data_IF_958165707179
#
_entry.id   IF_958165707179
#
_cell.length_a   1.000
_cell.length_b   1.000
_cell.length_c   1.000
_cell.angle_alpha   90.00
_cell.angle_beta   90.00
_cell.angle_gamma   90.00
#
_symmetry.space_group_name_H-M   'P 1'
#
loop_
_entity.id
_entity.type
_entity.pdbx_description
1 polymer ?
#
# COMPACT_ATOMS: atom_id res chain seq x y z
N UNK A 1 -4.20 48.76 31.37
CA UNK A 1 -4.09 48.13 29.93
C UNK A 1 -3.93 46.64 30.27
N UNK A 2 -4.64 46.14 30.56
CA UNK A 2 -4.45 44.63 31.11
C UNK A 2 -4.05 43.68 28.99
N UNK A 3 -3.26 43.65 29.55
CA UNK A 3 -2.79 42.39 28.19
C UNK A 3 -3.78 40.73 28.07
N UNK A 4 -4.17 40.37 27.12
CA UNK A 4 -4.69 39.50 27.07
C UNK A 4 -4.04 38.21 27.00
N UNK A 5 -3.80 37.35 27.83
CA UNK A 5 -2.90 36.17 28.12
C UNK A 5 -3.82 35.28 27.21
N UNK A 6 -3.88 34.96 25.84
CA UNK A 6 -3.93 33.67 25.32
C UNK A 6 -2.82 32.98 25.41
N UNK A 7 -2.27 32.43 26.43
CA UNK A 7 -1.53 31.02 26.22
C UNK A 7 -2.30 29.91 26.28
N UNK A 8 -2.27 29.30 25.39
CA UNK A 8 -2.98 27.92 25.17
C UNK A 8 -1.97 27.20 25.75
N UNK A 9 -2.57 27.06 26.97
CA UNK A 9 -1.91 25.64 28.07
C UNK A 9 -1.99 24.61 27.65
N UNK A 10 -1.65 24.22 27.06
CA UNK A 10 -1.96 22.40 26.72
C UNK A 10 -2.20 21.64 28.08
N UNK A 11 -1.71 21.85 29.17
CA UNK A 11 -2.22 21.55 30.45
C UNK A 11 -3.69 21.77 31.23
N UNK A 12 -4.43 22.53 30.70
CA UNK A 12 -5.54 23.11 31.12
C UNK A 12 -6.75 21.80 30.41
N UNK A 13 -7.26 21.86 31.49
CA UNK A 13 -8.34 20.56 31.30
C UNK A 13 -10.16 21.40 30.95
N UNK A 14 -9.82 22.34 30.03
CA UNK A 14 -11.27 23.19 29.75
C UNK A 14 -11.52 22.55 28.72
N UNK A 15 -11.88 21.44 29.03
CA UNK A 15 -12.43 20.38 27.47
C UNK A 15 -13.78 21.31 26.84
N UNK A 16 -14.41 22.35 27.34
CA UNK A 16 -15.60 23.01 26.69
C UNK A 16 -15.43 23.86 25.31
N UNK A 17 -14.22 24.97 25.94
CA UNK A 17 -13.89 25.92 25.21
C UNK A 17 -13.20 25.41 24.34
N UNK A 18 -12.06 24.60 24.07
CA UNK A 18 -10.95 23.48 23.50
C UNK A 18 -12.05 22.66 22.21
N UNK A 19 -13.25 22.16 22.88
CA UNK A 19 -14.29 21.70 21.79
C UNK A 19 -15.07 22.74 21.11
N UNK A 20 -15.06 23.71 21.28
CA UNK A 20 -15.90 24.60 20.59
C UNK A 20 -15.35 24.86 19.60
N UNK A 21 -13.67 26.08 19.70
CA UNK A 21 -12.31 26.17 19.13
C UNK A 21 -12.49 25.02 17.81
N UNK A 22 -12.29 23.92 17.93
CA UNK A 22 -11.95 23.00 17.68
C UNK A 22 -13.24 22.87 15.89
N UNK A 23 -14.53 22.55 16.69
CA UNK A 23 -15.30 22.75 15.89
C UNK A 23 -15.32 23.80 14.68
N UNK A 24 -14.70 25.09 15.14
CA UNK A 24 -14.67 26.57 14.30
C UNK A 24 -13.24 26.24 13.58
N UNK A 25 -12.40 25.41 13.87
CA UNK A 25 -11.16 26.16 12.88
C UNK A 25 -11.09 24.71 12.25
N UNK A 26 -11.81 23.52 12.18
CA UNK A 26 -11.33 22.07 11.86
C UNK A 26 -10.38 21.78 11.99
N UNK A 27 -9.96 21.69 13.30
CA UNK A 27 -8.77 21.05 13.74
C UNK A 27 -9.34 19.69 14.75
N UNK A 28 -9.03 18.50 15.05
CA UNK A 28 -9.44 17.50 16.01
C UNK A 28 -8.27 18.00 17.14
N UNK A 29 -8.56 18.63 17.82
CA UNK A 29 -8.38 17.99 19.30
C UNK A 29 -7.68 17.12 19.86
N UNK A 30 -6.63 16.75 19.48
CA UNK A 30 -6.24 15.09 20.26
C UNK A 30 -5.54 16.22 21.57
N UNK A 31 -6.50 16.00 22.73
CA UNK A 31 -5.97 16.18 23.74
C UNK A 31 -4.92 15.09 23.72
N UNK A 32 -3.65 14.99 24.33
CA UNK A 32 -2.78 13.59 24.64
C UNK A 32 -3.04 12.68 25.92
N UNK A 33 -4.50 12.87 26.30
CA UNK A 33 -5.33 11.60 27.16
C UNK A 33 -6.52 11.71 26.85
N UNK A 34 -7.03 12.10 26.02
CA UNK A 34 -8.45 11.89 25.81
C UNK A 34 -9.18 12.04 24.34
N UNK A 35 -9.51 11.22 23.92
CA UNK A 35 -10.18 11.29 22.03
C UNK A 35 -9.76 10.67 20.99
N UNK A 36 -10.51 10.55 20.03
CA UNK A 36 -10.15 9.95 18.57
C UNK A 36 -9.12 10.34 18.25
N UNK A 37 -8.36 9.14 17.97
CA UNK A 37 -6.72 10.01 17.34
C UNK A 37 -6.67 9.28 15.78
N UNK A 38 -7.99 9.16 15.45
CA UNK A 38 -8.27 8.25 14.03
C UNK A 38 -8.44 9.68 13.35
N UNK A 39 -7.89 9.65 12.16
CA UNK A 39 -7.87 10.83 11.07
C UNK A 39 -9.15 10.42 10.02
N UNK A 40 -9.33 11.17 9.33
CA UNK A 40 -9.81 10.77 7.73
C UNK A 40 -9.06 9.33 7.44
N UNK A 41 -10.16 8.58 7.05
CA UNK A 41 -9.56 6.96 6.80
C UNK A 41 -9.96 6.30 5.47
N UNK A 42 -11.28 6.83 5.05
CA UNK A 42 -11.77 6.42 3.90
C UNK A 42 -12.15 7.74 3.06
N UNK A 43 -12.01 7.40 1.63
CA UNK A 43 -12.15 8.87 0.39
C UNK A 43 -13.65 8.80 0.30
N UNK A 44 -14.24 10.57 1.11
CA UNK A 44 -15.84 10.71 0.22
C UNK A 44 -15.94 12.40 -0.08
N UNK A 45 -16.41 11.97 -1.38
CA UNK A 45 -17.06 13.67 -1.81
C UNK A 45 -16.96 13.57 -3.04
N UNK A 46 -17.21 14.86 -3.71
CA UNK A 46 -17.81 14.84 -4.82
C UNK A 46 -17.42 15.75 -5.81
N UNK A 47 -17.25 15.55 -7.06
CA UNK A 47 -16.81 16.71 -8.00
C UNK A 47 -17.75 16.91 -9.24
N UNK A 48 -18.44 17.70 -9.41
CA UNK A 48 -19.40 17.77 -10.30
C UNK A 48 -20.47 16.92 -10.10
N UNK A 49 -21.46 16.57 -10.87
CA UNK A 49 -21.97 15.04 -10.70
C UNK A 49 -21.18 13.86 -10.33
N UNK A 50 -19.79 13.84 -10.40
CA UNK A 50 -19.17 12.89 -9.99
C UNK A 50 -18.94 12.36 -8.66
N UNK A 51 -19.54 11.40 -8.27
CA UNK A 51 -19.82 10.70 -6.46
C UNK A 51 -18.22 9.97 -6.43
N UNK A 52 -17.37 10.35 -5.47
CA UNK A 52 -15.83 9.91 -5.24
C UNK A 52 -16.48 9.21 -3.68
N UNK A 53 -15.78 7.75 -3.94
CA UNK A 53 -16.02 6.48 -2.78
C UNK A 53 -14.60 5.89 -3.06
N UNK A 54 -14.16 4.85 -1.74
CA UNK A 54 -12.99 3.83 -1.33
C UNK A 54 -12.87 3.42 -2.96
N UNK A 55 -14.10 2.69 -3.29
CA UNK A 55 -14.18 1.75 -4.60
C UNK A 55 -13.68 2.37 -5.70
N UNK A 56 -14.21 3.58 -6.09
CA UNK A 56 -14.17 3.85 -7.21
C UNK A 56 -12.91 4.68 -7.49
N UNK A 57 -12.54 4.68 -6.21
CA UNK A 57 -10.68 5.44 -6.13
C UNK A 57 -9.99 4.05 -6.27
N UNK A 58 -10.06 2.86 -6.36
CA UNK A 58 -9.51 1.28 -6.12
C UNK A 58 -9.91 0.72 -7.57
N UNK A 59 -11.08 1.09 -8.18
CA UNK A 59 -11.49 0.72 -9.57
C UNK A 59 -10.43 1.26 -10.74
N UNK A 60 -9.66 2.91 -10.39
CA UNK A 60 -8.44 3.42 -11.31
C UNK A 60 -7.50 1.98 -11.10
N UNK A 61 -7.15 1.91 -12.94
CA UNK A 61 -6.28 0.82 -12.77
C UNK A 61 -4.90 1.46 -12.21
N UNK A 62 -4.32 2.71 -11.87
CA UNK A 62 -2.73 3.12 -11.78
C UNK A 62 -3.11 2.90 -10.17
N UNK A 63 -4.10 3.30 -9.35
CA UNK A 63 -4.60 2.99 -7.78
C UNK A 63 -4.30 1.31 -7.95
N UNK A 64 -5.23 0.46 -8.22
CA UNK A 64 -5.58 -0.88 -7.99
C UNK A 64 -3.69 -1.35 -8.54
N UNK A 65 -2.98 -1.31 -9.55
CA UNK A 65 -1.73 -1.45 -9.78
C UNK A 65 -1.06 -1.28 -8.20
N UNK A 66 -0.63 0.08 -8.14
CA UNK A 66 0.24 -0.01 -6.81
C UNK A 66 -0.11 -0.65 -5.48
N UNK A 67 -1.52 -0.88 -5.21
CA UNK A 67 -1.82 -1.48 -4.22
C UNK A 67 -1.66 -2.68 -3.74
N UNK A 68 -1.98 -3.33 -5.29
CA UNK A 68 -1.38 -5.02 -5.18
C UNK A 68 -0.07 -5.17 -5.70
N UNK A 69 0.61 -4.84 -6.40
CA UNK A 69 1.77 -4.24 -6.38
C UNK A 69 2.75 -4.48 -5.16
N UNK A 70 2.26 -3.73 -3.88
CA UNK A 70 3.04 -3.76 -2.93
C UNK A 70 2.49 -4.89 -2.00
N UNK A 71 1.17 -5.15 -2.08
CA UNK A 71 0.77 -6.06 -0.81
C UNK A 71 1.21 -7.28 -1.34
N UNK A 72 1.26 -7.63 -2.67
CA UNK A 72 1.50 -8.86 -3.35
C UNK A 72 3.02 -9.23 -3.23
N UNK A 73 3.83 -8.72 -3.17
CA UNK A 73 5.52 -8.46 -3.02
C UNK A 73 5.37 -8.58 -1.81
N UNK A 74 4.89 -8.03 -0.58
CA UNK A 74 4.95 -7.92 0.31
C UNK A 74 4.61 -9.34 1.14
N UNK A 75 3.77 -9.73 0.84
CA UNK A 75 2.85 -10.75 0.84
C UNK A 75 4.18 -12.33 0.71
N UNK A 76 4.42 -12.48 -0.65
CA UNK A 76 5.51 -13.50 -0.93
C UNK A 76 6.74 -13.87 -0.17
N UNK A 77 7.01 -12.49 0.07
CA UNK A 77 8.39 -12.93 1.51
C UNK A 77 7.77 -13.53 2.44
N UNK A 78 8.35 -14.79 2.88
CA UNK A 78 7.80 -15.73 3.77
C UNK A 78 8.29 -15.18 5.18
N UNK A 79 8.07 -15.26 6.19
CA UNK A 79 8.04 -14.74 7.47
C UNK A 79 8.70 -15.60 8.78
N UNK A 80 9.88 -15.45 8.72
CA UNK A 80 10.19 -16.56 9.64
C UNK A 80 10.77 -16.11 11.14
N UNK A 81 10.47 -16.76 12.07
CA UNK A 81 11.48 -16.05 13.55
C UNK A 81 12.29 -16.73 13.88
N UNK A 82 13.25 -16.07 14.56
CA UNK A 82 14.37 -16.31 15.13
C UNK A 82 14.68 -15.84 16.61
N UNK A 83 15.54 -17.11 17.41
CA UNK A 83 15.97 -16.00 18.72
C UNK A 83 17.65 -16.15 18.81
N UNK A 84 17.87 -14.90 19.63
CA UNK A 84 19.26 -14.36 19.39
C UNK A 84 18.95 -14.97 21.03
N UNK A 85 20.39 -15.67 21.37
CA UNK A 85 21.17 -15.96 22.71
C UNK A 85 22.02 -14.72 23.50
N UNK A 86 22.35 -14.78 24.34
CA UNK A 86 22.99 -13.51 25.31
C UNK A 86 24.42 -13.25 24.43
N UNK A 87 25.07 -14.35 23.78
CA UNK A 87 26.29 -13.99 23.12
C UNK A 87 26.03 -13.47 21.75
N UNK A 88 24.65 -13.03 21.14
CA UNK A 88 24.47 -12.71 20.22
C UNK A 88 24.32 -13.78 18.88
N UNK A 89 24.12 -14.99 19.59
CA UNK A 89 24.09 -16.13 18.40
C UNK A 89 23.25 -16.48 17.65
N UNK A 90 22.45 -16.21 16.57
CA UNK A 90 21.12 -16.68 15.82
C UNK A 90 20.78 -17.26 15.35
N UNK A 91 19.49 -17.99 15.91
CA UNK A 91 19.59 -19.58 15.26
C UNK A 91 17.56 -19.17 14.71
N UNK A 92 17.28 -20.03 13.97
CA UNK A 92 16.13 -19.82 13.57
C UNK A 92 14.95 -20.90 14.09
N UNK A 93 13.98 -20.44 14.71
CA UNK A 93 13.25 -21.16 15.61
C UNK A 93 12.75 -22.04 14.32
N UNK A 94 12.35 -23.25 15.20
CA UNK A 94 11.52 -24.43 14.74
C UNK A 94 10.13 -24.06 14.87
N UNK A 95 9.26 -24.83 13.98
CA UNK A 95 8.02 -25.08 13.85
C UNK A 95 7.19 -24.89 14.89
N UNK A 96 7.51 -25.79 15.70
CA UNK A 96 7.18 -26.28 17.66
C UNK A 96 6.72 -24.70 18.00
N UNK A 97 7.33 -23.62 17.47
CA UNK A 97 7.11 -22.53 18.42
C UNK A 97 5.37 -21.85 17.16
N UNK A 98 4.45 -21.90 18.51
CA UNK A 98 3.13 -21.36 17.72
C UNK A 98 3.19 -19.97 17.12
N UNK A 99 4.23 -19.02 17.19
CA UNK A 99 4.19 -18.27 16.80
C UNK A 99 4.69 -18.35 14.95
N UNK A 100 5.86 -19.10 15.38
CA UNK A 100 6.51 -19.23 13.65
C UNK A 100 5.67 -20.38 13.15
N UNK A 101 5.39 -21.08 13.41
CA UNK A 101 4.37 -21.69 12.50
C UNK A 101 2.87 -20.78 11.97
N UNK A 102 2.40 -20.26 12.86
CA UNK A 102 1.29 -19.08 12.78
C UNK A 102 1.97 -18.18 11.34
N UNK A 103 2.77 -17.43 11.64
CA UNK A 103 3.58 -16.58 10.91
C UNK A 103 3.73 -17.10 9.72
N UNK A 104 4.52 -18.43 9.59
CA UNK A 104 4.86 -19.29 8.22
C UNK A 104 3.68 -19.67 7.52
N UNK A 105 2.68 -20.35 8.10
CA UNK A 105 1.40 -21.01 7.14
C UNK A 105 0.33 -20.34 7.45
N UNK A 106 -0.20 -20.50 8.73
CA UNK A 106 -1.69 -20.21 8.98
C UNK A 106 -2.05 -19.40 10.31
N UNK A 107 -2.70 -18.48 9.63
CA UNK A 107 -2.59 -17.13 10.30
C UNK A 107 -3.72 -17.29 11.11
N UNK A 108 -5.27 -17.77 10.66
CA UNK A 108 -6.10 -17.95 10.96
C UNK A 108 -6.71 -19.37 10.18
N UNK A 109 -7.77 -19.92 10.63
CA UNK A 109 -8.51 -21.33 9.90
C UNK A 109 -8.74 -21.29 8.65
N UNK A 110 -9.25 -19.78 7.97
CA UNK A 110 -9.56 -19.14 6.81
C UNK A 110 -8.35 -19.10 5.60
N UNK A 111 -7.62 -18.61 6.21
CA UNK A 111 -6.88 -18.12 4.90
C UNK A 111 -5.03 -18.38 5.63
N UNK A 112 -4.25 -18.63 4.27
CA UNK A 112 -2.89 -19.02 4.24
C UNK A 112 -2.04 -17.49 4.77
N UNK A 113 -1.31 -18.00 5.13
CA UNK A 113 -0.35 -16.68 5.69
C UNK A 113 0.27 -15.85 4.47
N UNK A 114 -0.07 -15.59 3.06
CA UNK A 114 0.42 -14.75 1.90
C UNK A 114 -1.23 -14.16 1.94
N UNK A 115 -2.54 -14.93 1.93
CA UNK A 115 -3.55 -14.57 1.83
C UNK A 115 -3.81 -12.93 3.25
N UNK A 116 -3.29 -13.53 4.46
CA UNK A 116 -3.00 -12.92 5.33
C UNK A 116 -1.99 -11.29 5.42
N UNK A 117 -1.41 -11.66 5.17
CA UNK A 117 -0.56 -10.86 4.87
C UNK A 117 -0.73 -9.56 3.64
N UNK A 118 -1.17 -10.56 2.84
CA UNK A 118 -1.83 -9.33 1.06
C UNK A 118 -2.89 -8.38 2.10
N UNK A 119 -4.14 -9.15 2.70
CA UNK A 119 -4.87 -8.45 3.31
C UNK A 119 -4.51 -7.29 3.99
N UNK A 120 -3.32 -7.90 5.23
CA UNK A 120 -2.91 -6.41 5.78
C UNK A 120 -2.38 -5.84 5.49
N UNK A 121 -1.54 -5.47 4.27
CA UNK A 121 -0.79 -4.90 3.34
C UNK A 121 -1.33 -3.99 2.54
N UNK A 122 -2.44 -4.87 1.57
CA UNK A 122 -3.36 -3.72 1.17
C UNK A 122 -4.36 -2.95 2.36
N UNK A 123 -4.60 -3.37 3.50
CA UNK A 123 -5.43 -2.34 4.43
C UNK A 123 -4.09 -1.16 5.14
N UNK A 124 -2.85 -1.63 5.06
CA UNK A 124 -1.80 -0.58 5.40
C UNK A 124 -1.67 0.30 4.20
N UNK A 125 -1.67 -0.02 2.95
CA UNK A 125 -1.28 1.05 1.62
C UNK A 125 -2.24 1.45 1.26
N UNK A 126 -3.61 0.66 1.77
CA UNK A 126 -4.92 1.88 1.35
C UNK A 126 -5.44 2.95 2.13
N UNK A 127 -5.89 2.39 3.79
CA UNK A 127 -6.12 3.34 5.05
C UNK A 127 -4.75 3.30 5.56
N UNK A 128 -3.79 3.67 5.49
CA UNK A 128 -2.10 3.71 6.22
C UNK A 128 -2.03 3.05 7.44
N UNK A 129 -3.72 2.29 7.87
CA UNK A 129 -3.72 1.37 8.88
C UNK A 129 -3.85 -0.10 8.70
N UNK A 130 -3.26 -1.48 9.17
CA UNK A 130 -4.10 -2.64 8.91
C UNK A 130 -4.34 -3.13 10.83
N UNK A 131 -5.42 -3.60 10.78
CA UNK A 131 -5.63 -4.39 12.25
C UNK A 131 -6.32 -5.50 12.05
N UNK A 132 -5.27 -6.25 13.34
CA UNK A 132 -6.04 -7.88 13.23
C UNK A 132 -6.37 -8.07 14.55
N UNK A 133 -7.50 -9.22 15.24
CA UNK A 133 -7.34 -9.57 16.23
C UNK A 133 -6.75 -10.65 16.68
N UNK A 134 -6.12 -10.83 17.52
CA UNK A 134 -5.33 -11.37 18.28
C UNK A 134 -6.03 -12.08 19.36
N UNK A 135 -6.06 -13.76 18.90
CA UNK A 135 -6.40 -14.90 20.19
C UNK A 135 -5.20 -15.73 20.40
N UNK A 136 -5.36 -15.67 21.63
CA UNK A 136 -4.37 -16.38 22.68
C UNK A 136 -4.79 -17.28 23.59
N UNK A 137 -3.89 -18.62 23.64
CA UNK A 137 -4.11 -19.32 24.27
C UNK A 137 -3.96 -19.02 25.94
N UNK A 138 -4.25 -19.99 27.00
CA UNK A 138 -3.62 -19.58 28.37
C UNK A 138 -2.71 -19.65 28.95
N UNK A 139 -1.47 -20.04 28.00
CA UNK A 139 0.04 -19.84 28.08
C UNK A 139 0.24 -18.67 27.56
N UNK A 140 -0.88 -17.73 26.97
CA UNK A 140 -0.60 -16.44 26.28
C UNK A 140 0.35 -16.01 25.13
N UNK A 141 0.44 -17.41 24.26
CA UNK A 141 0.80 -17.55 23.16
C UNK A 141 0.04 -17.60 21.78
N UNK A 142 0.09 -16.47 20.80
CA UNK A 142 -0.74 -16.01 20.10
C UNK A 142 -1.36 -17.80 19.31
N UNK A 143 -2.40 -17.93 18.64
CA UNK A 143 -2.89 -19.00 18.15
C UNK A 143 -3.61 -18.60 16.85
N UNK A 144 -4.01 -17.32 16.79
CA UNK A 144 -4.88 -16.64 15.91
C UNK A 144 -4.82 -15.38 15.35
N UNK A 145 -4.75 -15.10 14.20
CA UNK A 145 -4.98 -13.49 13.81
C UNK A 145 -6.13 -13.06 12.73
N UNK A 146 -7.23 -12.39 13.03
CA UNK A 146 -7.64 -12.26 12.21
C UNK A 146 -7.73 -10.71 11.90
N UNK A 147 -7.74 -10.59 10.38
CA UNK A 147 -8.03 -9.18 9.63
C UNK A 147 -8.86 -8.41 10.13
N UNK A 148 -9.46 -6.94 10.71
CA UNK A 148 -10.07 -6.86 10.64
C UNK A 148 -10.25 -5.26 9.79
N UNK A 149 -11.21 -4.83 9.31
CA UNK A 149 -11.91 -3.67 8.51
C UNK A 149 -11.31 -2.66 8.33
N UNK A 150 -10.53 -1.20 8.47
CA UNK A 150 -9.58 -0.27 9.02
C UNK A 150 -10.54 0.87 8.93
N UNK A 151 -11.32 0.66 7.76
CA UNK A 151 -12.46 1.60 7.75
C UNK A 151 -13.70 1.74 9.17
N UNK A 152 -13.22 0.56 9.58
CA UNK A 152 -14.99 0.20 11.11
C UNK A 152 -13.56 0.51 11.57
N UNK A 153 -12.53 0.90 12.13
CA UNK A 153 -11.66 0.93 13.15
C UNK A 153 -11.38 2.60 13.68
N UNK A 154 -11.62 2.75 15.04
CA UNK A 154 -11.53 3.77 15.77
C UNK A 154 -10.54 3.83 16.48
N UNK A 155 -9.75 5.04 16.67
CA UNK A 155 -8.42 4.36 17.51
C UNK A 155 -8.75 5.58 18.92
N UNK A 156 -8.82 5.52 20.00
CA UNK A 156 -9.21 6.42 21.20
C UNK A 156 -8.02 6.30 22.34
N UNK A 157 -7.97 7.28 22.99
CA UNK A 157 -7.22 7.24 24.21
C UNK A 157 -8.45 7.85 25.36
N UNK A 158 -8.47 6.79 26.28
CA UNK A 158 -9.27 6.85 27.14
C UNK A 158 -8.72 6.84 28.19
N UNK A 159 -8.74 8.33 29.14
CA UNK A 159 -7.39 8.29 30.44
C UNK A 159 -6.08 7.70 30.31
N UNK A 160 -5.51 8.30 29.02
CA UNK A 160 -4.23 7.67 28.52
C UNK A 160 -3.99 6.06 28.05
N UNK A 161 -4.95 5.23 28.31
CA UNK A 161 -5.06 3.76 27.48
C UNK A 161 -5.87 3.77 26.51
N UNK A 162 -4.98 3.18 25.29
CA UNK A 162 -5.13 2.82 24.31
C UNK A 162 -6.44 1.94 24.06
N UNK A 163 -7.43 2.68 23.52
CA UNK A 163 -8.69 1.66 23.34
C UNK A 163 -9.20 1.86 21.69
N UNK A 164 -9.41 0.29 21.32
CA UNK A 164 -9.74 0.40 19.75
C UNK A 164 -10.88 -0.26 19.52
N UNK A 165 -11.83 0.59 19.18
CA UNK A 165 -13.28 1.34 19.36
C UNK A 165 -13.55 0.19 17.62
N UNK A 166 -14.41 -1.02 17.04
CA UNK A 166 -14.47 -1.32 15.87
C UNK A 166 -16.30 -1.58 15.76
N UNK A 167 -16.68 -0.84 14.83
CA UNK A 167 -17.52 -1.41 14.12
C UNK A 167 -18.21 -2.57 13.69
N UNK A 168 -19.23 -3.34 14.39
CA UNK A 168 -19.90 -4.52 13.28
C UNK A 168 -21.24 -4.15 13.10
N UNK A 169 -21.46 -4.00 12.11
CA UNK A 169 -22.95 -3.76 11.87
C UNK A 169 -23.40 -2.46 12.04
N UNK A 170 -24.32 -2.27 13.66
CA UNK A 170 -24.75 -2.09 14.34
C UNK A 170 -24.22 -1.37 15.72
N UNK A 171 -23.51 -2.21 15.94
CA UNK A 171 -22.71 -1.84 16.90
C UNK A 171 -21.42 -1.94 17.15
N UNK A 172 -20.71 -1.49 18.23
CA UNK A 172 -19.28 -1.10 18.61
C UNK A 172 -18.89 -2.27 19.65
N UNK A 173 -17.89 -2.65 19.17
CA UNK A 173 -16.99 -3.82 20.08
C UNK A 173 -15.44 -2.54 20.63
N UNK A 174 -15.20 -2.42 21.92
CA UNK A 174 -14.42 -1.79 22.76
C UNK A 174 -13.02 -3.00 22.51
N UNK A 175 -11.69 -3.02 22.11
CA UNK A 175 -10.93 -3.74 22.31
C UNK A 175 -9.95 -3.27 23.20
N UNK A 176 -9.04 -3.59 24.09
CA UNK A 176 -7.83 -3.51 24.64
C UNK A 176 -6.77 -3.86 23.76
N UNK A 177 -5.52 -2.69 24.26
CA UNK A 177 -4.17 -2.88 23.33
C UNK A 177 -3.76 -4.52 22.87
N UNK A 178 -4.17 -5.35 23.79
CA UNK A 178 -3.30 -6.77 24.20
C UNK A 178 -3.89 -7.51 22.73
N UNK A 179 -5.24 -7.27 22.68
CA UNK A 179 -6.08 -8.09 21.65
C UNK A 179 -5.98 -7.61 19.92
N UNK A 180 -5.76 -6.47 19.89
CA UNK A 180 -5.18 -6.15 18.17
C UNK A 180 -3.89 -5.79 18.36
N UNK A 181 -2.94 -6.32 17.06
CA UNK A 181 -2.45 -6.36 15.68
C UNK A 181 -2.26 -5.02 15.23
N UNK A 182 -1.41 -3.77 15.61
CA UNK A 182 -1.98 -3.24 14.43
C UNK A 182 -0.71 -2.54 13.72
N UNK A 183 -0.70 -2.71 12.85
CA UNK A 183 0.36 -2.38 11.31
C UNK A 183 0.02 -0.91 11.10
N UNK A 184 1.01 0.12 11.54
CA UNK A 184 0.56 1.08 11.28
C UNK A 184 1.43 2.30 10.20
N UNK A 185 0.72 2.60 9.54
CA UNK A 185 1.84 3.62 8.25
C UNK A 185 2.34 4.94 9.18
N UNK A 186 2.87 5.76 7.98
CA UNK A 186 3.30 6.99 8.38
C UNK A 186 2.36 8.21 9.26
N UNK A 187 2.71 8.68 10.07
CA UNK A 187 1.97 9.82 10.96
C UNK A 187 1.83 10.35 11.69
N UNK A 188 1.60 11.60 12.34
CA UNK A 188 1.81 13.04 13.16
C UNK A 188 1.71 12.56 14.28
N UNK A 189 1.17 11.49 14.70
CA UNK A 189 1.16 11.41 16.30
C UNK A 189 2.07 9.67 16.57
N UNK A 190 1.88 8.44 15.62
CA UNK A 190 2.86 7.61 16.23
C UNK A 190 1.90 6.82 16.71
N UNK A 191 0.10 7.22 17.15
CA UNK A 191 -0.58 6.24 17.63
C UNK A 191 -1.67 5.41 16.20
N UNK A 192 -1.50 6.24 15.03
CA UNK A 192 -2.14 5.62 13.58
C UNK A 192 -1.58 6.50 12.43
N UNK A 193 -1.40 5.74 11.71
CA UNK A 193 -1.13 6.09 10.06
C UNK A 193 -2.19 7.15 9.23
N UNK A 194 -1.62 7.77 8.72
CA UNK A 194 -2.63 8.65 7.56
C UNK A 194 -2.92 8.09 6.41
N UNK A 195 -4.14 7.80 6.06
CA UNK A 195 -5.07 7.06 5.18
C UNK A 195 -4.53 8.26 3.44
N UNK A 196 -4.08 6.85 2.86
CA UNK A 196 -3.00 7.34 1.46
C UNK A 196 -4.29 7.33 0.56
N UNK A 197 -5.74 6.53 0.63
CA UNK A 197 -6.55 7.04 -0.67
C UNK A 197 -7.26 8.66 0.33
N UNK A 198 -7.51 8.95 1.26
CA UNK A 198 -8.15 9.86 1.93
C UNK A 198 -7.72 11.23 1.67
N UNK A 199 -5.88 11.12 1.72
CA UNK A 199 -5.83 12.48 1.35
C UNK A 199 -5.19 12.46 -0.39
N UNK A 200 -5.65 11.41 -0.84
CA UNK A 200 -5.58 11.25 -2.63
C UNK A 200 -6.68 11.91 -3.01
N UNK A 201 -7.98 11.73 -2.28
CA UNK A 201 -9.33 11.75 -2.66
C UNK A 201 -9.40 12.88 -3.76
N UNK A 202 -8.71 14.17 -3.60
CA UNK A 202 -8.50 14.95 -4.46
C UNK A 202 -7.57 14.86 -5.53
N UNK A 203 -6.68 14.63 -5.68
CA UNK A 203 -6.29 14.05 -7.30
C UNK A 203 -7.07 12.71 -7.36
N UNK A 204 -7.69 12.09 -6.65
CA UNK A 204 -8.21 10.49 -7.42
C UNK A 204 -9.49 11.25 -8.20
N UNK A 205 -10.14 12.29 -7.12
CA UNK A 205 -11.48 12.43 -7.49
C UNK A 205 -11.72 13.24 -9.03
N UNK A 206 -10.25 13.96 -9.96
CA UNK A 206 -9.92 14.63 -11.10
C UNK A 206 -9.77 13.71 -11.77
N UNK A 207 -9.63 11.98 -11.51
CA UNK A 207 -8.98 10.92 -12.43
C UNK A 207 -10.60 10.54 -12.50
N UNK A 208 -11.35 10.49 -11.79
CA UNK A 208 -12.71 9.47 -11.49
C UNK A 208 -13.87 10.71 -12.51
N UNK A 209 -14.01 12.05 -12.15
CA UNK A 209 -14.71 13.15 -12.51
C UNK A 209 -13.93 12.76 -14.63
N UNK A 210 -12.99 12.54 -14.78
CA UNK A 210 -12.03 12.77 -16.25
C UNK A 210 -13.48 11.16 -16.59
N UNK A 211 -13.09 9.92 -15.84
CA UNK A 211 -13.37 9.27 -16.65
C UNK A 211 -15.36 9.07 -16.75
N UNK A 212 -15.91 9.71 -16.06
CA UNK A 212 -17.00 10.25 -15.98
C UNK A 212 -17.82 10.48 -16.85
N UNK A 213 -17.32 11.96 -17.13
CA UNK A 213 -17.11 12.38 -18.24
C UNK A 213 -16.83 11.80 -19.84
N UNK A 214 -15.72 11.38 -19.83
CA UNK A 214 -14.95 10.11 -20.90
C UNK A 214 -16.29 9.23 -21.28
N UNK A 215 -16.86 8.35 -20.19
CA UNK A 215 -18.47 7.53 -20.23
C UNK A 215 -18.98 8.55 -20.35
N UNK A 216 -19.67 9.26 -20.39
CA UNK A 216 -20.94 9.97 -20.62
C UNK A 216 -20.61 10.79 -22.32
N UNK A 217 -19.56 11.50 -22.67
CA UNK A 217 -19.01 11.07 -24.15
C UNK A 217 -19.49 10.32 -24.97
N UNK A 218 -19.27 8.73 -24.84
CA UNK A 218 -19.03 7.91 -25.42
C UNK A 218 -20.61 7.32 -25.01
N UNK A 219 -20.92 7.49 -24.40
CA UNK A 219 -23.00 6.69 -24.04
C UNK A 219 -23.41 7.67 -25.11
N UNK A 220 -22.78 9.07 -25.35
CA UNK A 220 -23.77 9.84 -26.39
C UNK A 220 -23.43 9.74 -27.57
N UNK A 221 -22.68 8.62 -28.01
CA UNK A 221 -22.04 8.56 -29.17
C UNK A 221 -20.59 9.48 -29.84
N UNK A 222 -20.23 9.79 -28.75
CA UNK A 222 -18.84 10.51 -28.75
C UNK A 222 -19.17 12.08 -30.00
N UNK A 223 -20.93 12.57 -29.86
CA UNK A 223 -21.05 13.77 -30.59
C UNK A 223 -20.35 15.15 -30.31
N UNK A 224 -20.30 15.99 -30.55
CA UNK A 224 -20.60 17.28 -29.95
C UNK A 224 -21.94 17.75 -30.16
N UNK A 225 -21.74 18.82 -28.72
CA UNK A 225 -23.52 19.64 -28.90
C UNK A 225 -23.53 19.90 -30.22
N UNK A 226 -25.12 20.44 -30.94
CA UNK A 226 -24.93 20.93 -32.27
C UNK A 226 -25.67 22.17 -31.87
N UNK A 227 -25.64 22.86 -32.89
CA UNK A 227 -26.69 24.12 -32.97
C UNK A 227 -27.42 24.10 -33.96
N UNK A 228 -28.46 24.00 -33.90
CA UNK A 228 -29.46 24.36 -34.92
C UNK A 228 -29.77 26.31 -35.54
N UNK A 229 -29.60 26.06 -36.78
CA UNK A 229 -29.68 27.77 -36.93
C UNK A 229 -30.99 27.72 -37.79
N UNK A 230 -31.80 28.49 -37.70
CA UNK A 230 -33.28 28.67 -38.71
C UNK A 230 -32.82 30.20 -39.26
N UNK A 231 -31.71 30.22 -39.81
CA UNK A 231 -31.55 31.76 -40.51
C UNK A 231 -31.93 32.58 -40.04
N UNK A 232 -32.83 33.39 -41.06
CA UNK A 232 -33.40 34.50 -40.50
C UNK A 232 -34.83 34.30 -40.07
N UNK A 233 -35.21 33.49 -40.28
CA UNK A 233 -36.20 33.39 -39.38
C UNK A 233 -36.82 33.21 -37.93
N UNK A 234 -37.13 34.08 -37.52
CA UNK A 234 -37.50 33.81 -36.31
C UNK A 234 -38.87 33.04 -35.98
N UNK A 235 -38.76 31.88 -34.96
CA UNK A 235 -39.84 30.62 -34.51
C UNK A 235 -40.86 31.59 -33.85
N UNK A 236 -41.92 31.24 -33.68
CA UNK A 236 -43.62 31.65 -32.80
C UNK A 236 -42.69 30.56 -31.82
N UNK A 237 -43.71 30.51 -30.51
CA UNK A 237 -43.37 29.79 -29.40
C UNK A 237 -43.82 28.40 -29.68
N UNK A 238 -44.77 28.30 -29.87
CA UNK A 238 -45.34 26.81 -30.91
C UNK A 238 -44.05 26.55 -31.65
N UNK A 239 -43.66 26.66 -32.56
CA UNK A 239 -42.98 26.46 -33.35
C UNK A 239 -41.81 25.82 -33.05
N UNK A 240 -40.96 26.86 -31.95
CA UNK A 240 -39.87 26.33 -31.10
C UNK A 240 -40.58 25.33 -29.98
N UNK A 241 -41.25 25.06 -29.50
CA UNK A 241 -41.43 24.05 -29.25
C UNK A 241 -41.41 22.92 -29.97
N UNK A 242 -42.07 22.67 -30.83
CA UNK A 242 -42.56 21.58 -32.08
C UNK A 242 -40.68 21.01 -32.93
N UNK A 243 -39.91 21.96 -32.76
CA UNK A 243 -38.30 21.99 -33.09
C UNK A 243 -38.05 21.46 -32.31
N UNK A 244 -37.83 21.95 -30.81
CA UNK A 244 -37.73 21.30 -29.75
C UNK A 244 -37.69 19.97 -29.70
N UNK A 245 -39.08 19.28 -29.67
CA UNK A 245 -39.71 18.01 -30.16
C UNK A 245 -39.37 17.17 -30.82
N UNK A 246 -39.09 17.80 -31.78
CA UNK A 246 -38.27 16.97 -32.92
C UNK A 246 -36.85 16.96 -33.39
N UNK A 247 -36.40 17.77 -32.41
CA UNK A 247 -34.60 17.65 -32.41
C UNK A 247 -34.21 16.73 -31.01
N UNK A 248 -35.06 16.39 -30.04
CA UNK A 248 -34.98 16.00 -28.95
C UNK A 248 -33.97 14.86 -28.94
N UNK A 249 -34.26 14.11 -29.74
CA UNK A 249 -33.57 12.71 -30.05
C UNK A 249 -32.08 12.74 -30.91
N UNK A 250 -31.91 14.41 -31.49
CA UNK A 250 -30.48 14.16 -31.79
C UNK A 250 -29.42 15.07 -31.08
N UNK A 251 -29.92 15.39 -29.68
CA UNK A 251 -29.11 16.33 -28.78
C UNK A 251 -29.02 15.26 -27.57
N UNK A 252 -29.45 14.35 -27.57
CA UNK A 252 -29.25 13.11 -25.88
C UNK A 252 -29.47 11.42 -26.13
N UNK A 253 -29.44 10.67 -27.13
CA UNK A 253 -29.92 9.69 -27.18
C UNK A 253 -28.44 8.94 -28.29
N UNK A 254 -28.20 7.81 -28.31
CA UNK A 254 -27.92 6.48 -28.94
C UNK A 254 -28.98 6.57 -30.45
N UNK A 255 -27.99 7.28 -31.01
CA UNK A 255 -28.43 6.97 -32.54
C UNK A 255 -29.32 5.71 -32.88
N UNK A 256 -30.42 4.95 -33.23
CA UNK A 256 -31.14 4.67 -33.64
C UNK A 256 -30.96 4.08 -35.14
N UNK A 257 -30.24 4.08 -35.42
CA UNK A 257 -30.23 3.94 -37.71
C UNK A 257 -30.66 5.29 -38.51
N UNK A 258 -31.34 6.54 -37.72
CA UNK A 258 -32.20 7.19 -38.34
C UNK A 258 -31.99 8.13 -39.39
N UNK A 259 -32.21 8.22 -40.46
CA UNK A 259 -31.70 9.87 -41.76
C UNK A 259 -32.77 10.86 -40.96
N UNK A 260 -32.27 11.87 -41.31
CA UNK A 260 -32.46 13.17 -40.41
C UNK A 260 -32.64 13.75 -41.39
N UNK A 261 -34.09 14.71 -41.87
CA UNK A 261 -34.14 15.33 -42.81
C UNK A 261 -34.03 17.52 -42.53
N UNK A 262 -33.09 18.12 -42.84
CA UNK A 262 -33.47 19.63 -42.71
C UNK A 262 -34.51 20.14 -43.79
N UNK A 263 -35.59 20.75 -43.23
CA UNK A 263 -36.23 21.86 -43.59
C UNK A 263 -35.33 23.03 -44.03
N UNK A 264 -36.04 23.68 -45.05
CA UNK A 264 -35.28 24.80 -46.19
C UNK A 264 -34.88 25.59 -45.20
N UNK A 265 -33.64 25.74 -45.50
CA UNK A 265 -33.17 27.09 -44.32
C UNK A 265 -32.63 26.73 -42.83
N UNK A 266 -32.86 25.97 -42.50
CA UNK A 266 -32.10 25.01 -41.54
C UNK A 266 -30.69 24.39 -41.52
N UNK A 267 -29.97 24.69 -40.74
CA UNK A 267 -28.56 24.31 -40.72
C UNK A 267 -28.12 23.97 -39.59
N UNK A 268 -27.47 22.43 -39.32
CA UNK A 268 -26.60 22.03 -37.93
C UNK A 268 -25.32 22.83 -38.22
N UNK A 269 -24.83 23.52 -37.16
CA UNK A 269 -23.31 23.38 -36.91
C UNK A 269 -22.80 23.02 -35.77
N UNK A 270 -21.94 21.77 -35.87
CA UNK A 270 -21.27 21.19 -34.89
C UNK A 270 -20.84 22.32 -33.87
N UNK A 271 -21.11 22.46 -32.76
CA UNK A 271 -20.04 23.11 -31.58
C UNK A 271 -18.61 22.00 -31.99
N UNK A 272 -17.94 23.21 -32.42
CA UNK A 272 -16.86 22.22 -32.97
C UNK A 272 -15.73 21.62 -31.82
N UNK A 273 -15.27 19.98 -31.67
CA UNK A 273 -14.58 19.33 -30.45
C UNK A 273 -13.39 20.05 -30.53
N UNK A 274 -13.17 20.80 -29.47
CA UNK A 274 -11.89 21.74 -29.32
C UNK A 274 -10.71 21.26 -29.17
N UNK A 275 -9.71 21.66 -28.85
CA UNK A 275 -8.63 21.09 -28.82
C UNK A 275 -8.39 20.24 -26.83
N UNK A 276 -9.33 20.14 -26.46
CA UNK A 276 -9.44 19.42 -25.34
C UNK A 276 -9.19 17.82 -25.52
N UNK A 277 -9.65 17.00 -26.58
CA UNK A 277 -9.63 15.44 -26.78
C UNK A 277 -7.95 15.21 -26.06
N UNK A 278 -7.17 16.11 -27.08
CA UNK A 278 -5.44 15.98 -27.09
C UNK A 278 -5.29 16.46 -25.60
N UNK A 279 -5.95 17.60 -24.95
CA UNK A 279 -4.94 17.88 -23.70
C UNK A 279 -5.79 16.72 -22.76
N UNK A 280 -6.95 16.28 -22.78
CA UNK A 280 -7.49 15.24 -22.25
C UNK A 280 -6.51 14.34 -21.80
N UNK A 281 -6.34 13.56 -22.81
CA UNK A 281 -5.23 12.45 -23.04
C UNK A 281 -3.52 12.70 -22.10
N UNK A 282 -3.76 14.18 -22.52
CA UNK A 282 -2.34 14.60 -21.65
C UNK A 282 -2.58 14.55 -20.20
N UNK A 283 -4.13 15.25 -19.71
CA UNK A 283 -4.43 15.24 -18.24
C UNK A 283 -3.92 13.48 -17.76
N UNK A 284 -4.78 13.03 -18.44
CA UNK A 284 -4.83 11.34 -17.93
C UNK A 284 -3.79 10.73 -17.84
N UNK A 285 -2.50 11.15 -18.70
CA UNK A 285 -1.10 10.70 -18.20
C UNK A 285 -0.74 11.32 -17.23
N UNK A 286 -1.16 12.12 -16.60
CA UNK A 286 -0.11 13.19 -16.02
C UNK A 286 -0.68 12.76 -14.45
N UNK A 287 -2.06 12.62 -14.68
CA UNK A 287 -2.51 11.46 -13.49
C UNK A 287 -2.36 10.35 -12.96
N UNK A 288 -1.91 9.77 -14.15
CA UNK A 288 -1.00 8.16 -13.61
C UNK A 288 0.37 8.08 -12.83
N UNK A 289 1.26 9.15 -13.02
CA UNK A 289 2.07 9.67 -12.18
C UNK A 289 1.63 10.03 -11.12
N UNK A 290 0.85 11.09 -11.27
CA UNK A 290 0.40 11.71 -9.59
C UNK A 290 -0.20 11.01 -8.45
N UNK A 291 -1.17 9.74 -9.33
CA UNK A 291 -1.39 8.66 -8.41
C UNK A 291 -0.67 8.19 -8.04
N UNK A 292 0.27 7.34 -8.66
CA UNK A 292 1.74 6.92 -8.38
C UNK A 292 2.55 7.02 -7.29
N UNK A 293 2.88 8.65 -7.42
CA UNK A 293 3.23 8.98 -6.15
C UNK A 293 3.05 9.31 -4.78
N UNK A 294 1.37 8.65 -4.83
CA UNK A 294 0.85 8.61 -3.21
C UNK A 294 1.31 7.23 -2.69
N UNK A 295 1.68 6.59 -3.19
CA UNK A 295 2.16 4.65 -3.19
C UNK A 295 3.87 4.62 -3.27
N UNK A 296 4.61 5.77 -3.69
CA UNK A 296 5.96 5.41 -3.99
C UNK A 296 6.21 4.48 -5.31
N UNK A 297 5.28 3.85 -5.75
CA UNK A 297 5.12 3.28 -7.26
C UNK A 297 6.20 3.87 -8.47
N UNK A 298 7.40 3.64 -9.06
CA UNK A 298 7.70 3.88 -9.92
C UNK A 298 6.69 3.98 -11.47
N UNK A 299 6.56 4.61 -12.54
CA UNK A 299 5.09 4.44 -13.00
C UNK A 299 6.08 3.63 -14.27
N UNK A 300 6.70 2.88 -14.71
CA UNK A 300 7.06 2.06 -15.16
C UNK A 300 6.55 0.51 -14.46
N UNK A 301 6.62 0.51 -13.25
CA UNK A 301 5.88 -0.89 -12.56
C UNK A 301 4.64 -0.64 -12.62
N UNK A 302 4.34 0.53 -12.85
CA UNK A 302 2.37 0.94 -13.04
C UNK A 302 2.06 0.54 -14.22
N UNK A 303 3.35 0.05 -15.22
CA UNK A 303 2.73 -0.08 -16.82
C UNK A 303 2.88 1.69 -17.86
N UNK A 304 3.55 2.33 -17.24
CA UNK A 304 3.81 3.57 -17.66
C UNK A 304 4.82 3.86 -18.28
N UNK A 305 5.44 3.71 -19.24
CA UNK A 305 6.98 3.43 -20.09
C UNK A 305 6.84 4.19 -21.09
N UNK A 306 6.59 5.08 -21.15
CA UNK A 306 6.24 5.99 -22.40
C UNK A 306 7.58 7.40 -22.26
N UNK A 307 8.19 7.32 -21.31
CA UNK A 307 9.03 8.35 -20.73
C UNK A 307 10.52 7.53 -20.17
N UNK A 308 10.58 6.14 -20.20
CA UNK A 308 11.84 5.21 -19.87
C UNK A 308 12.97 5.24 -21.39
N UNK A 309 13.59 6.20 -21.42
CA UNK A 309 14.11 6.34 -22.29
C UNK A 309 15.57 5.59 -22.19
N UNK A 310 15.38 5.04 -20.80
CA UNK A 310 16.48 4.03 -20.63
C UNK A 310 16.56 2.19 -20.33
N UNK A 311 16.24 2.11 -21.35
CA UNK A 311 16.26 0.51 -21.60
C UNK A 311 17.71 0.00 -21.35
N UNK A 312 17.66 -0.50 -19.59
CA UNK A 312 18.81 -1.09 -19.71
C UNK A 312 19.24 -0.89 -17.79
N UNK A 313 20.61 -0.60 -17.29
CA UNK A 313 20.75 -0.62 -16.15
C UNK A 313 20.05 0.43 -15.46
N UNK A 314 19.61 1.14 -16.10
CA UNK A 314 18.49 2.49 -15.30
C UNK A 314 17.33 2.08 -14.76
N UNK A 315 16.91 1.24 -15.31
CA UNK A 315 15.49 0.13 -14.93
C UNK A 315 15.76 -0.58 -14.33
N UNK A 316 16.73 -1.54 -13.97
CA UNK A 316 17.41 -2.09 -12.91
C UNK A 316 17.72 -0.82 -11.89
N UNK A 317 18.49 0.15 -11.60
CA UNK A 317 18.55 0.66 -10.42
C UNK A 317 16.96 1.53 -10.12
N UNK A 318 15.75 1.66 -10.65
CA UNK A 318 14.89 1.95 -10.44
C UNK A 318 14.20 0.65 -9.75
N UNK A 319 14.18 -0.26 -9.51
CA UNK A 319 13.28 -1.64 -9.55
C UNK A 319 14.10 -1.81 -7.91
N UNK A 320 15.63 -1.31 -8.30
CA UNK A 320 16.43 -1.42 -6.71
C UNK A 320 16.08 -0.18 -5.66
N UNK A 321 15.82 0.79 -6.47
CA UNK A 321 14.69 2.11 -5.79
C UNK A 321 13.98 2.03 -5.25
N UNK A 322 12.56 0.67 -5.74
CA UNK A 322 11.45 0.84 -5.23
C UNK A 322 11.58 -0.41 -4.26
N UNK A 323 12.17 -1.58 -4.16
CA UNK A 323 12.78 -2.18 -2.91
C UNK A 323 12.97 -1.45 -1.94
N UNK A 324 14.16 -0.62 -1.86
CA UNK A 324 15.19 0.35 -1.06
C UNK A 324 13.86 1.25 -0.28
N UNK A 325 13.30 2.19 -1.51
CA UNK A 325 12.47 3.17 -0.65
C UNK A 325 11.55 3.19 -0.06
N UNK A 326 10.65 2.24 -1.01
CA UNK A 326 9.11 1.58 -0.97
C UNK A 326 9.09 0.44 -0.27
N UNK A 327 9.64 -0.64 -0.54
CA UNK A 327 9.23 -1.92 -0.26
C UNK A 327 9.51 -1.94 1.33
N UNK A 328 10.87 -1.63 1.47
CA UNK A 328 11.50 -1.86 3.15
C UNK A 328 11.16 -1.33 3.81
N UNK A 329 10.52 0.12 4.01
CA UNK A 329 9.27 0.17 5.06
C UNK A 329 8.37 -0.43 5.43
N UNK A 330 7.84 -1.24 4.20
CA UNK A 330 6.67 -1.98 4.65
C UNK A 330 7.20 -3.56 5.17
N UNK A 331 7.92 -4.24 5.37
CA UNK A 331 8.93 -4.81 5.11
C UNK A 331 9.26 -4.62 6.96
N UNK A 332 10.09 -3.82 6.95
CA UNK A 332 10.37 -3.49 8.68
C UNK A 332 9.34 -2.71 9.17
N UNK A 333 8.37 -2.28 8.68
CA UNK A 333 6.40 -1.89 10.07
C UNK A 333 6.32 -3.06 9.89
N UNK A 334 6.36 -4.64 9.49
CA UNK A 334 5.77 -5.30 9.78
C UNK A 334 6.49 -6.33 10.86
N UNK A 335 8.04 -6.34 10.33
CA UNK A 335 8.87 -6.70 11.53
C UNK A 335 8.56 -6.33 13.07
N UNK A 336 8.79 -4.30 13.11
CA UNK A 336 8.89 -4.10 14.41
C UNK A 336 7.27 -3.99 14.92
N UNK A 337 6.27 -4.30 14.25
CA UNK A 337 5.04 -4.62 14.73
C UNK A 337 4.67 -5.42 15.61
N UNK A 338 5.84 -6.53 15.02
CA UNK A 338 5.33 -8.28 14.99
C UNK A 338 5.98 -8.41 16.73
N UNK A 339 7.15 -7.48 16.64
CA UNK A 339 8.09 -7.33 18.01
C UNK A 339 7.42 -6.90 18.91
N UNK A 340 6.43 -5.43 18.42
CA UNK A 340 5.71 -4.53 19.21
C UNK A 340 4.46 -5.44 19.91
N UNK A 341 3.99 -6.34 19.01
CA UNK A 341 2.44 -6.66 19.57
C UNK A 341 1.85 -8.02 19.81
N UNK A 342 3.10 -8.84 19.23
CA UNK A 342 2.96 -10.07 19.19
C UNK A 342 3.67 -10.89 20.52
N UNK A 343 4.87 -10.80 20.25
CA UNK A 343 6.13 -11.12 21.23
C UNK A 343 5.85 -10.61 22.78
N UNK A 344 5.59 -11.59 23.71
CA UNK A 344 5.64 -11.38 24.87
C UNK A 344 6.67 -10.18 25.51
N UNK A 345 6.65 -9.58 26.21
CA UNK A 345 7.79 -8.60 27.00
C UNK A 345 8.69 -9.67 27.56
N UNK A 346 8.77 -10.44 28.02
CA UNK A 346 10.01 -11.49 28.67
C UNK A 346 10.87 -11.61 27.65
N UNK A 347 10.53 -12.05 26.14
CA UNK A 347 11.10 -12.34 24.99
C UNK A 347 11.40 -11.43 24.20
N UNK A 348 10.99 -9.92 24.40
CA UNK A 348 11.59 -9.15 23.53
C UNK A 348 13.49 -8.82 23.63
N UNK A 349 13.89 -8.89 22.19
CA UNK A 349 15.42 -8.83 22.18
C UNK A 349 15.67 -9.89 22.41
N UNK A 350 15.19 -11.35 22.75
CA UNK A 350 15.26 -12.60 22.33
C UNK A 350 14.65 -13.10 21.31
N UNK A 351 13.24 -12.88 20.84
CA UNK A 351 13.04 -13.46 19.93
C UNK A 351 12.18 -12.38 19.32
N UNK A 352 12.17 -12.61 17.55
CA UNK A 352 12.48 -11.83 16.66
C UNK A 352 11.74 -12.02 15.33
N UNK A 353 11.09 -11.70 14.85
CA UNK A 353 10.67 -11.92 13.35
C UNK A 353 11.18 -11.24 12.38
N UNK A 354 11.38 -11.84 11.19
CA UNK A 354 11.96 -11.16 9.83
C UNK A 354 11.32 -11.61 8.71
N UNK A 355 11.72 -11.08 7.83
CA UNK A 355 10.90 -11.82 6.37
C UNK A 355 12.22 -12.26 5.44
N UNK A 356 12.50 -12.99 4.85
CA UNK A 356 13.28 -13.80 3.89
C UNK A 356 13.32 -12.68 2.75
N UNK A 357 14.15 -12.12 2.15
CA UNK A 357 14.08 -11.34 1.43
C UNK A 357 15.08 -12.29 0.30
N UNK A 358 15.71 -13.38 0.45
CA UNK A 358 16.86 -14.27 -0.69
C UNK A 358 15.23 -14.35 -1.97
N UNK A 359 14.14 -14.51 -1.62
CA UNK A 359 12.99 -15.00 -2.71
C UNK A 359 13.35 -13.83 -4.05
N UNK A 360 13.46 -12.51 -3.54
CA UNK A 360 13.89 -11.07 -4.34
C UNK A 360 14.58 -11.44 -5.52
N UNK A 361 16.04 -12.07 -4.91
CA UNK A 361 17.11 -11.81 -5.01
C UNK A 361 17.44 -13.46 -6.53
N UNK A 362 15.96 -14.24 -6.67
CA UNK A 362 15.96 -15.44 -7.29
C UNK A 362 15.19 -14.74 -8.81
N UNK A 363 14.97 -14.05 -9.04
CA UNK A 363 14.37 -12.88 -10.06
C UNK A 363 15.81 -13.14 -11.33
N UNK A 364 17.12 -12.74 -10.60
CA UNK A 364 17.84 -12.48 -11.40
C UNK A 364 18.97 -13.50 -11.17
N UNK A 365 19.49 -14.69 -12.20
CA UNK A 365 19.98 -15.49 -12.19
C UNK A 365 21.85 -15.10 -12.51
N UNK A 366 22.12 -13.99 -12.72
CA UNK A 366 23.33 -13.56 -12.79
C UNK A 366 23.78 -12.76 -11.44
N UNK A 367 22.86 -12.12 -11.34
CA UNK A 367 23.68 -11.37 -9.46
C UNK A 367 23.56 -12.49 -8.98
N UNK A 368 22.50 -13.72 -8.73
CA UNK A 368 22.36 -14.59 -7.69
C UNK A 368 23.68 -15.44 -7.71
N UNK A 369 24.17 -16.14 -9.44
CA UNK A 369 25.58 -16.49 -9.42
C UNK A 369 26.23 -16.12 -8.71
N UNK A 370 26.84 -15.03 -9.55
CA UNK A 370 28.02 -13.97 -8.43
C UNK A 370 27.65 -13.55 -6.76
N UNK A 371 27.16 -13.59 -6.40
CA UNK A 371 26.40 -13.87 -4.85
C UNK A 371 27.26 -15.35 -4.16
N UNK A 372 27.07 -16.13 -5.00
CA UNK A 372 26.43 -17.54 -4.37
C UNK A 372 28.24 -17.67 -4.35
N UNK A 373 28.91 -17.65 -5.30
CA UNK A 373 30.17 -18.01 -5.94
C UNK A 373 31.36 -16.63 -4.61
N UNK A 374 30.77 -15.41 -4.56
CA UNK A 374 31.59 -14.63 -3.17
C UNK A 374 31.25 -15.14 -2.46
N UNK A 375 30.46 -16.05 -1.51
CA UNK A 375 30.04 -16.53 -0.69
C UNK A 375 30.77 -17.58 -0.27
N UNK A 376 30.66 -18.22 -1.29
CA UNK A 376 31.63 -19.61 -1.44
C UNK A 376 33.16 -19.36 -1.55
N UNK A 377 34.02 -18.56 -2.40
CA UNK A 377 35.42 -18.07 -2.00
C UNK A 377 35.70 -17.63 -0.73
N UNK A 378 34.83 -17.37 0.05
CA UNK A 378 34.83 -16.46 1.19
C UNK A 378 35.10 -17.31 2.39
N UNK A 379 34.19 -18.66 1.94
CA UNK A 379 34.04 -19.27 2.89
C UNK A 379 33.48 -19.21 3.98
N UNK A 380 32.14 -17.89 3.71
CA UNK A 380 31.28 -17.84 4.23
C UNK A 380 30.07 -18.40 4.65
N UNK A 381 29.96 -19.06 3.14
CA UNK A 381 28.99 -20.89 3.14
C UNK A 381 29.74 -21.45 2.84
N UNK A 382 29.18 -22.97 3.36
CA UNK A 382 29.03 -24.46 2.77
C UNK A 382 28.71 -24.91 1.45
N UNK A 383 28.70 -25.60 0.63
CA UNK A 383 28.42 -26.12 -0.64
C UNK A 383 26.75 -26.44 -0.21
N UNK A 384 26.54 -27.18 1.46
CA UNK A 384 25.39 -27.66 1.34
C UNK A 384 24.58 -26.64 1.89
N UNK A 385 24.96 -25.67 2.39
CA UNK A 385 24.30 -24.62 2.81
C UNK A 385 23.20 -23.69 1.54
N UNK A 386 24.03 -23.25 0.76
CA UNK A 386 23.60 -23.03 -0.85
C UNK A 386 22.93 -23.66 -1.27
N UNK A 387 22.94 -25.24 -1.41
CA UNK A 387 22.41 -26.07 -2.14
C UNK A 387 20.84 -26.32 -1.39
N UNK A 388 20.57 -26.09 0.10
CA UNK A 388 19.52 -25.75 1.02
C UNK A 388 18.67 -24.99 0.57
N UNK A 389 19.76 -23.59 -0.16
CA UNK A 389 18.67 -22.92 -0.49
C UNK A 389 17.85 -23.35 -1.69
N UNK A 390 18.79 -23.74 -2.79
CA UNK A 390 17.99 -24.24 -3.65
C UNK A 390 16.95 -25.68 -3.73
N UNK A 391 16.67 -25.86 -2.08
CA UNK A 391 16.11 -27.78 -2.22
C UNK A 391 17.12 -28.80 -2.67
N UNK A 392 18.51 -28.55 -2.84
CA UNK A 392 18.59 -29.71 -3.75
C UNK A 392 19.40 -30.49 -2.71
N UNK A 393 19.35 -31.91 -2.81
CA UNK A 393 20.07 -32.71 -1.59
C UNK A 393 21.47 -32.13 -1.36
N UNK A 394 22.04 -32.53 -0.49
CA UNK A 394 23.32 -32.51 -0.01
C UNK A 394 24.51 -33.37 -0.09
N UNK A 395 25.73 -32.76 -0.50
CA UNK A 395 26.50 -33.46 -1.16
C UNK A 395 27.35 -33.84 -0.22
N UNK A 396 28.25 -35.34 0.05
CA UNK A 396 29.32 -35.70 0.91
C UNK A 396 30.48 -34.56 0.94
N UNK A 397 30.70 -34.40 2.08
CA UNK A 397 31.88 -33.26 2.45
C UNK A 397 31.62 -31.63 2.27
N UNK A 398 29.94 -31.40 1.98
CA UNK A 398 29.70 -30.02 1.56
C UNK A 398 29.20 -28.91 2.86
N UNK A 399 28.96 -29.50 3.86
CA UNK A 399 29.43 -29.07 5.30
C UNK A 399 30.52 -28.04 5.80
N UNK A 400 31.63 -28.30 4.74
CA UNK A 400 33.17 -27.87 5.05
C UNK A 400 33.26 -26.14 4.36
N UNK A 401 33.28 -25.65 4.80
CA UNK A 401 33.63 -24.23 4.57
C UNK A 401 35.43 -24.06 3.75
N UNK A 402 35.32 -23.33 2.17
CA UNK A 402 36.55 -23.98 1.76
C UNK A 402 37.01 -22.37 1.47
N UNK A 403 38.46 -22.14 1.18
CA UNK A 403 38.56 -20.91 0.66
C UNK A 403 39.77 -21.01 0.17
N UNK A 404 39.82 -20.65 -1.25
CA UNK A 404 41.49 -20.47 -1.71
C UNK A 404 42.69 -19.92 -0.66
N UNK A 405 44.11 -20.89 -0.74
CA UNK A 405 45.20 -20.47 -0.17
C UNK A 405 45.92 -19.61 -1.46
N UNK A 406 45.77 -18.35 -1.33
CA UNK A 406 46.56 -17.78 -2.82
C UNK A 406 47.79 -16.83 -2.41
N UNK A 407 48.45 -16.71 -1.67
CA UNK A 407 48.98 -15.81 -0.73
C UNK A 407 49.32 -16.24 0.68
N UNK A 408 49.69 -17.50 0.52
CA UNK A 408 50.46 -18.44 1.62
C UNK A 408 52.55 -18.27 1.76
N UNK A 409 52.82 -18.01 3.14
CA UNK A 409 54.28 -18.05 3.23
C UNK A 409 54.67 -18.86 2.34
N UNK A 410 56.42 -18.59 1.32
CA UNK A 410 56.67 -19.35 1.10
C UNK A 410 57.21 -20.71 2.36
N UNK A 411 57.41 -20.81 3.06
CA UNK A 411 57.46 -21.77 4.24
C UNK A 411 56.64 -23.16 4.13
N UNK A 412 55.24 -22.25 3.90
CA UNK A 412 54.30 -23.21 4.27
C UNK A 412 53.64 -23.64 2.64
N UNK A 413 54.24 -23.39 1.55
CA UNK A 413 53.97 -23.84 0.20
C UNK A 413 53.95 -25.75 0.42
N UNK A 414 53.20 -26.39 0.13
CA UNK A 414 53.25 -27.71 -0.28
C UNK A 414 52.97 -28.73 1.15
N UNK A 415 53.03 -28.05 2.42
CA UNK A 415 52.60 -28.70 3.37
C UNK A 415 51.22 -28.68 3.54
N UNK A 416 50.23 -29.94 3.27
CA UNK A 416 49.37 -30.51 4.32
C UNK A 416 49.86 -30.94 5.60
N UNK A 417 50.13 -29.98 6.40
CA UNK A 417 50.32 -30.46 7.78
C UNK A 417 49.22 -31.30 8.43
N UNK A 418 49.27 -32.67 8.30
CA UNK A 418 48.35 -33.29 9.06
C UNK A 418 48.25 -32.88 10.71
N UNK A 419 47.01 -32.63 11.25
CA UNK A 419 47.76 -31.70 12.44
C UNK A 419 48.16 -33.19 13.24
N UNK A 420 49.07 -32.67 13.62
CA UNK A 420 50.13 -33.23 14.65
C UNK A 420 49.27 -32.90 16.40
N UNK A 421 48.26 -34.03 16.39
CA UNK A 421 48.30 -34.56 17.93
C UNK A 421 48.92 -34.94 18.51
N UNK A 422 49.85 -34.34 19.21
CA UNK A 422 50.77 -34.38 20.16
C UNK A 422 50.18 -33.18 21.69
N UNK A 423 49.57 -34.49 22.65
CA UNK A 423 49.14 -33.83 23.88
C UNK A 423 50.82 -33.97 24.14
N UNK A 424 50.59 -33.17 25.51
CA UNK A 424 51.49 -32.97 26.50
C UNK A 424 50.91 -31.71 27.40
#
# INVERSE_FOLDING_TARGET
MEEPKYTIDLRTNNGWWARLQSWFVGGRLVTPNQGSQTGPVSAHGHLGDSSINDERILQISTVWRCVSLISTLTACLPLDVFETDQNDNRKKVGLSNPLARLLRYSPNQYMTAQEFREAMTMQLCFYGNAYALVDRNSAGDVISLLPLQSANMDVKLVGKKLVYRYQRDSEYADFSQREIFHLKGFGFTGLVGLSPIAFACKSAGVAVAMEDQQRDFFANGAKSPQILSTGEKVLTEQQRSQVEENFKEIAGGPVKKRLWILEAGFSTSAIGVTPQDAEMMASRKFQVSELARFFGVPPHLVGDVEKSTSWGSGIEQQNLGFLQYTLQPYISRWENSIQRWLIPAKDVGRIHAEHNLDGLLRGDSASRAAFMKAMGEAGLRTINEMRRTDNLPPLPGGDVAMRQSQYVPITDLGTNKERRNNGA
#
